data_IF_330023193757
#
_entry.id   IF_330023193757
#
_cell.length_a   1.000
_cell.length_b   1.000
_cell.length_c   1.000
_cell.angle_alpha   90.00
_cell.angle_beta   90.00
_cell.angle_gamma   90.00
#
_symmetry.space_group_name_H-M   'P 1'
#
loop_
_entity.id
_entity.type
_entity.pdbx_description
1 polymer ?
#
# COMPACT_ATOMS: atom_id res chain seq x y z
N UNK A 1 -39.82 7.10 44.57
CA UNK A 1 -39.51 7.75 42.99
C UNK A 1 -38.77 6.98 42.26
N UNK A 2 -38.93 6.18 41.63
CA UNK A 2 -37.95 5.22 40.52
C UNK A 2 -37.60 5.95 39.38
N UNK A 3 -36.63 6.64 39.31
CA UNK A 3 -36.59 7.59 37.27
C UNK A 3 -35.76 6.04 36.58
N UNK A 4 -36.80 6.00 35.80
CA UNK A 4 -36.33 4.97 34.79
C UNK A 4 -36.34 5.55 33.36
N UNK A 5 -34.86 6.37 32.66
CA UNK A 5 -34.80 7.70 31.94
C UNK A 5 -33.37 6.88 31.10
N UNK A 6 -32.98 5.56 30.75
CA UNK A 6 -32.16 6.36 30.55
C UNK A 6 -31.74 5.50 28.63
N UNK A 7 -32.45 4.41 28.11
CA UNK A 7 -31.84 3.94 27.02
C UNK A 7 -32.51 4.36 25.84
N UNK A 8 -32.73 5.52 25.60
CA UNK A 8 -33.30 6.96 24.74
C UNK A 8 -31.57 7.65 24.61
N UNK A 9 -30.96 8.34 25.22
CA UNK A 9 -30.00 8.90 25.30
C UNK A 9 -28.88 8.30 24.42
N UNK A 10 -28.52 6.95 25.02
CA UNK A 10 -27.48 6.09 24.27
C UNK A 10 -27.31 5.85 23.01
N UNK A 11 -28.58 5.91 22.31
CA UNK A 11 -28.73 5.65 20.53
C UNK A 11 -28.43 7.21 20.12
N UNK A 12 -28.76 8.63 20.65
CA UNK A 12 -28.58 9.72 19.70
C UNK A 12 -27.06 10.48 20.38
N UNK A 13 -26.47 9.81 21.38
CA UNK A 13 -25.09 10.26 21.86
C UNK A 13 -24.73 9.42 20.59
N UNK A 14 -24.61 8.08 20.15
CA UNK A 14 -23.20 7.69 19.46
C UNK A 14 -23.75 8.36 18.43
N UNK A 15 -25.34 8.48 17.45
CA UNK A 15 -25.45 9.14 16.65
C UNK A 15 -24.88 10.40 16.26
N UNK A 16 -24.90 11.22 17.09
CA UNK A 16 -24.06 12.62 17.61
C UNK A 16 -22.85 12.28 17.53
N UNK A 17 -21.92 11.48 17.64
CA UNK A 17 -20.52 11.09 18.07
C UNK A 17 -20.04 10.50 16.05
N UNK A 18 -20.68 9.62 15.86
CA UNK A 18 -20.44 9.82 14.12
C UNK A 18 -20.70 10.63 13.47
N UNK A 19 -21.73 11.71 13.65
CA UNK A 19 -21.93 12.55 12.74
C UNK A 19 -20.85 14.01 12.96
N UNK A 20 -20.27 13.99 14.15
CA UNK A 20 -19.56 14.88 14.84
C UNK A 20 -17.69 14.79 14.14
N UNK A 21 -17.87 12.97 14.48
CA UNK A 21 -16.68 12.45 13.83
C UNK A 21 -16.48 13.00 12.00
N UNK A 22 -17.93 13.27 11.13
CA UNK A 22 -17.68 13.05 10.10
C UNK A 22 -17.66 14.36 9.44
N UNK A 23 -18.04 15.31 10.24
CA UNK A 23 -18.24 16.19 10.13
C UNK A 23 -16.92 17.75 10.75
N UNK A 24 -16.48 16.98 11.81
CA UNK A 24 -15.10 17.00 12.16
C UNK A 24 -14.23 16.50 11.76
N UNK A 25 -13.62 15.43 10.70
CA UNK A 25 -13.06 14.86 10.01
C UNK A 25 -11.82 15.91 9.05
N UNK A 26 -10.96 15.82 9.44
CA UNK A 26 -9.74 16.25 8.36
C UNK A 26 -8.78 15.71 8.05
N UNK A 27 -8.82 16.14 7.03
CA UNK A 27 -7.55 15.11 5.89
C UNK A 27 -6.43 14.99 6.76
N UNK A 28 -5.65 14.09 6.52
CA UNK A 28 -3.99 14.33 7.01
C UNK A 28 -3.52 15.19 5.84
N UNK A 29 -3.67 15.20 4.45
CA UNK A 29 -3.09 15.81 3.44
C UNK A 29 -3.71 17.34 3.78
N UNK A 30 -2.75 18.49 3.26
CA UNK A 30 -3.17 19.65 2.96
C UNK A 30 -4.35 19.54 2.01
N UNK A 31 -5.23 19.97 1.65
CA UNK A 31 -5.97 20.43 1.09
C UNK A 31 -4.92 20.99 -0.43
N UNK A 32 -5.45 20.43 -1.57
CA UNK A 32 -5.11 20.21 -2.98
C UNK A 32 -5.60 21.83 -3.19
N UNK A 33 -4.29 22.38 -3.13
CA UNK A 33 -5.34 23.90 -3.88
C UNK A 33 -5.15 24.03 -5.67
N UNK A 34 -6.07 24.05 -6.27
CA UNK A 34 -6.02 23.82 -7.82
C UNK A 34 -6.06 25.03 -8.61
N UNK A 35 -5.50 26.19 -7.95
CA UNK A 35 -5.58 27.25 -8.74
C UNK A 35 -3.85 27.34 -8.71
N UNK A 36 -3.18 27.24 -7.57
CA UNK A 36 -1.49 27.25 -7.39
C UNK A 36 -0.57 25.93 -8.16
N UNK A 37 -1.77 24.87 -8.34
CA UNK A 37 -0.82 23.60 -8.39
C UNK A 37 -2.18 22.76 -9.42
N UNK A 38 -1.13 22.85 -10.39
CA UNK A 38 -1.39 22.08 -12.22
C UNK A 38 -1.62 20.99 -11.88
N UNK A 39 -3.25 20.66 -12.52
CA UNK A 39 -3.57 19.22 -12.51
C UNK A 39 -2.88 18.08 -12.86
N UNK A 40 -1.94 18.51 -13.91
CA UNK A 40 -0.94 17.79 -14.10
C UNK A 40 -0.03 17.25 -13.67
N UNK A 41 0.37 18.26 -12.48
CA UNK A 41 1.34 17.73 -11.35
C UNK A 41 0.88 17.18 -10.71
N UNK A 42 -0.12 17.12 -10.44
CA UNK A 42 -1.05 16.52 -9.24
C UNK A 42 -1.54 14.86 -9.71
N UNK A 43 -1.66 14.67 -10.98
CA UNK A 43 -1.90 13.64 -11.80
C UNK A 43 -0.69 12.30 -11.66
N UNK A 44 -1.11 11.57 -11.09
CA UNK A 44 -0.04 10.15 -10.74
C UNK A 44 0.87 10.47 -9.61
N UNK A 45 0.93 11.48 -9.11
CA UNK A 45 1.73 12.03 -8.29
C UNK A 45 2.40 11.62 -7.17
N UNK A 46 1.08 10.11 -6.69
CA UNK A 46 1.24 9.19 -5.49
C UNK A 46 1.88 7.66 -6.40
N UNK A 47 1.99 8.02 -7.63
CA UNK A 47 2.32 6.46 -8.57
C UNK A 47 3.91 6.67 -8.73
N UNK A 48 4.65 5.26 -8.23
CA UNK A 48 6.10 5.11 -8.66
C UNK A 48 5.89 4.86 -10.71
N UNK A 49 5.78 5.37 -10.81
CA UNK A 49 5.62 6.11 -12.35
C UNK A 49 7.39 5.60 -13.37
N UNK A 50 6.47 5.54 -14.46
CA UNK A 50 8.38 5.59 -15.27
C UNK A 50 9.51 6.75 -14.95
N UNK A 51 9.02 8.05 -15.46
CA UNK A 51 9.48 8.97 -14.42
C UNK A 51 10.14 9.25 -13.62
N UNK A 52 9.39 8.58 -12.55
CA UNK A 52 10.19 8.57 -10.52
C UNK A 52 11.07 7.27 -11.07
N UNK A 53 10.73 6.21 -11.78
CA UNK A 53 12.19 5.10 -11.69
C UNK A 53 13.53 5.26 -12.66
N UNK A 54 12.78 6.72 -14.03
CA UNK A 54 14.01 6.73 -14.49
C UNK A 54 14.67 8.20 -13.54
N UNK A 55 14.63 8.50 -12.90
CA UNK A 55 15.42 9.49 -11.83
C UNK A 55 15.81 8.74 -10.98
N UNK A 56 15.35 7.53 -10.39
CA UNK A 56 16.11 7.09 -8.82
C UNK A 56 16.39 5.51 -9.24
N UNK A 57 16.34 5.47 -10.57
CA UNK A 57 17.09 3.73 -10.86
C UNK A 57 18.71 3.84 -11.43
N UNK A 58 19.56 3.30 -11.66
CA UNK A 58 20.62 3.05 -12.52
C UNK A 58 20.33 2.87 -13.71
N UNK A 59 20.50 3.28 -14.45
CA UNK A 59 20.09 3.46 -16.20
C UNK A 59 20.28 1.84 -16.51
N UNK A 60 20.90 0.74 -15.94
CA UNK A 60 20.78 -0.54 -16.79
C UNK A 60 19.82 -0.78 -16.06
N UNK A 61 19.39 -0.82 -14.67
CA UNK A 61 18.71 -1.29 -14.02
C UNK A 61 16.77 -0.97 -14.96
N UNK A 62 17.24 0.81 -14.88
CA UNK A 62 15.55 1.23 -15.30
C UNK A 62 15.62 0.37 -16.81
N UNK A 63 16.20 0.63 -17.76
CA UNK A 63 16.12 0.01 -18.89
C UNK A 63 15.77 -1.35 -19.22
N UNK A 64 16.74 -2.54 -18.19
CA UNK A 64 15.85 -3.59 -17.66
C UNK A 64 14.36 -3.71 -17.38
N UNK A 65 14.00 -2.67 -15.97
CA UNK A 65 12.91 -2.51 -15.52
C UNK A 65 11.78 -2.58 -16.91
N UNK A 66 12.12 -1.64 -17.30
CA UNK A 66 11.34 -0.98 -18.73
C UNK A 66 10.62 -2.56 -20.10
N UNK A 67 12.19 -2.92 -19.95
CA UNK A 67 11.94 -4.20 -20.78
C UNK A 67 11.32 -5.34 -20.35
N UNK A 68 11.18 -5.30 -18.45
CA UNK A 68 10.06 -6.74 -18.34
C UNK A 68 8.46 -6.12 -18.34
N UNK A 69 8.33 -5.01 -17.94
CA UNK A 69 7.62 -4.30 -18.12
C UNK A 69 6.20 -4.48 -19.61
N UNK A 70 7.26 -4.78 -20.65
CA UNK A 70 6.93 -4.42 -21.62
C UNK A 70 6.83 -5.66 -21.91
N UNK A 71 7.45 -6.54 -21.75
CA UNK A 71 7.08 -7.98 -21.58
C UNK A 71 5.72 -8.82 -20.75
N UNK A 72 5.77 -8.49 -19.99
CA UNK A 72 5.14 -8.61 -19.08
C UNK A 72 5.64 -9.83 -17.78
N UNK A 73 6.56 -9.97 -18.16
CA UNK A 73 7.56 -10.78 -17.43
C UNK A 73 7.14 -10.57 -15.68
N UNK A 74 7.66 -11.38 -15.02
CA UNK A 74 8.18 -11.12 -13.50
C UNK A 74 9.30 -10.02 -13.29
N UNK A 75 9.83 -9.70 -12.23
CA UNK A 75 10.71 -8.77 -12.45
C UNK A 75 12.18 -9.63 -12.03
N UNK A 76 12.98 -9.40 -12.43
CA UNK A 76 14.40 -10.31 -12.43
C UNK A 76 14.58 -9.78 -11.19
N UNK A 77 15.17 -11.34 -10.20
CA UNK A 77 15.75 -11.06 -8.88
C UNK A 77 16.71 -10.58 -8.80
N UNK A 78 17.87 -10.56 -9.51
CA UNK A 78 19.01 -9.74 -9.93
C UNK A 78 19.27 -8.26 -9.44
N UNK A 79 17.82 -7.43 -10.31
CA UNK A 79 17.27 -6.11 -10.23
C UNK A 79 16.58 -5.88 -9.14
N UNK A 80 16.10 -6.77 -8.20
CA UNK A 80 15.11 -6.73 -7.50
C UNK A 80 15.02 -5.85 -5.95
N UNK A 81 16.16 -6.20 -5.46
CA UNK A 81 16.90 -5.44 -4.34
C UNK A 81 17.02 -3.81 -4.89
N UNK A 82 17.76 -3.66 -6.23
CA UNK A 82 17.74 -2.13 -5.83
C UNK A 82 16.71 -1.57 -6.46
N UNK A 83 15.51 -2.33 -7.44
CA UNK A 83 14.42 -1.58 -7.33
C UNK A 83 13.66 -1.52 -6.29
N UNK A 84 13.75 -2.23 -4.97
CA UNK A 84 13.03 -1.90 -3.93
C UNK A 84 13.39 -1.17 -3.24
N UNK A 85 14.90 -0.84 -3.21
CA UNK A 85 15.45 0.02 -2.46
C UNK A 85 15.02 1.62 -2.80
N UNK A 86 15.40 1.59 -3.88
CA UNK A 86 14.33 2.78 -4.82
C UNK A 86 12.95 3.32 -4.44
N UNK A 87 11.86 1.93 -4.58
CA UNK A 87 10.80 2.44 -4.17
C UNK A 87 10.21 2.78 -2.62
N UNK A 88 11.00 2.29 -2.17
CA UNK A 88 11.08 2.36 -0.42
C UNK A 88 11.73 4.09 0.05
N UNK A 89 12.90 4.26 -0.57
CA UNK A 89 13.05 5.81 -0.57
C UNK A 89 12.26 6.47 -1.01
N UNK A 90 11.87 6.32 -2.30
CA UNK A 90 10.52 7.22 -3.05
C UNK A 90 9.49 7.29 -1.96
N UNK A 91 8.95 5.98 -1.11
CA UNK A 91 7.41 5.88 -0.82
C UNK A 91 7.68 6.85 0.83
N UNK A 92 9.15 6.26 1.42
CA UNK A 92 9.20 6.86 2.95
C UNK A 92 9.74 8.50 2.47
N UNK A 93 10.22 9.15 1.70
CA UNK A 93 10.29 10.74 0.91
C UNK A 93 8.56 11.02 0.72
N UNK A 94 7.79 10.01 0.55
CA UNK A 94 5.96 10.55 0.63
C UNK A 94 5.47 10.33 2.06
N UNK A 95 6.26 10.26 2.86
CA UNK A 95 5.71 9.76 4.18
C UNK A 95 5.23 8.50 4.67
N UNK A 96 5.60 7.66 3.81
CA UNK A 96 5.06 5.90 3.84
C UNK A 96 5.69 5.79 5.06
N UNK A 97 4.94 4.83 5.82
CA UNK A 97 5.58 4.40 7.40
C UNK A 97 5.80 2.44 6.78
N UNK A 98 4.24 2.34 6.42
CA UNK A 98 4.41 1.10 6.00
C UNK A 98 4.07 0.70 4.44
N UNK A 99 4.63 -1.04 4.10
CA UNK A 99 3.86 -1.20 3.01
C UNK A 99 3.24 -2.48 2.87
N UNK A 100 1.71 -2.64 1.89
CA UNK A 100 1.29 -3.29 2.00
C UNK A 100 1.17 -4.46 -0.17
N UNK A 101 1.01 -5.20 0.41
CA UNK A 101 0.66 -6.41 -0.97
C UNK A 101 -0.94 -5.90 -0.71
N UNK A 102 -1.09 -5.86 -1.78
CA UNK A 102 -2.62 -5.58 -2.17
C UNK A 102 -3.36 -7.20 -2.49
N UNK A 103 -4.10 -7.43 -1.98
CA UNK A 103 -4.56 -9.10 -2.60
C UNK A 103 -6.41 -8.77 -3.09
N UNK A 104 -6.62 -8.83 -4.14
CA UNK A 104 -7.85 -9.11 -4.60
C UNK A 104 -8.69 -10.52 -4.11
N UNK A 105 -9.21 -10.84 -3.81
CA UNK A 105 -9.33 -12.87 -3.35
C UNK A 105 -10.87 -12.72 -4.49
N UNK A 106 -11.16 -14.11 -4.71
CA UNK A 106 -11.78 -14.81 -5.98
C UNK A 106 -12.90 -14.12 -5.00
N UNK A 107 -13.83 -14.02 -4.18
CA UNK A 107 -14.71 -13.54 -2.91
C UNK A 107 -15.16 -12.48 -3.28
N UNK A 108 -14.59 -11.18 -4.05
CA UNK A 108 -15.08 -9.35 -4.08
C UNK A 108 -14.37 -9.09 -2.95
N UNK A 109 -13.73 -9.56 -1.98
CA UNK A 109 -13.22 -8.91 -0.61
C UNK A 109 -11.76 -8.74 -1.18
N UNK A 110 -11.23 -7.26 -0.73
CA UNK A 110 -10.26 -6.71 -0.65
C UNK A 110 -9.30 -7.04 0.77
N UNK A 111 -8.44 -7.57 0.34
CA UNK A 111 -7.17 -7.82 1.12
C UNK A 111 -5.80 -7.14 1.47
N UNK A 112 -5.28 -7.06 2.14
CA UNK A 112 -3.77 -6.31 2.16
C UNK A 112 -3.10 -6.82 3.45
N UNK A 113 -2.12 -7.49 3.05
CA UNK A 113 -0.52 -7.72 4.07
C UNK A 113 -0.06 -5.90 4.19
N UNK A 114 -0.12 -5.51 5.62
CA UNK A 114 0.64 -4.37 5.75
C UNK A 114 1.73 -5.16 6.69
N UNK A 115 3.18 -4.30 6.28
CA UNK A 115 4.48 -4.57 7.44
C UNK A 115 4.82 -3.11 7.08
N UNK A 116 5.56 -2.98 8.35
CA UNK A 116 6.63 -2.19 8.89
C UNK A 116 7.66 -2.06 7.60
N UNK A 117 8.05 -0.65 7.17
CA UNK A 117 9.63 -0.52 6.81
C UNK A 117 10.97 -0.80 7.92
N UNK A 118 10.15 -0.48 9.00
CA UNK A 118 11.44 -1.21 10.76
C UNK A 118 11.53 -2.07 10.77
N UNK A 119 12.76 -2.27 10.19
CA UNK A 119 13.49 -3.38 10.97
C UNK A 119 14.64 -3.00 12.32
N UNK A 120 14.64 -4.14 12.90
CA UNK A 120 16.20 -3.71 14.40
C UNK A 120 17.65 -3.53 13.70
N UNK A 121 17.89 -2.84 13.54
CA UNK A 121 19.37 -2.53 13.83
C UNK A 121 20.59 -3.50 14.40
N UNK A 122 19.96 -4.19 15.27
CA UNK A 122 20.74 -4.93 16.44
C UNK A 122 21.43 -4.18 17.37
N UNK A 123 20.98 -2.94 17.35
CA UNK A 123 22.11 -2.53 19.04
C UNK A 123 21.23 -1.17 18.85
N UNK A 124 19.65 -1.43 19.48
CA UNK A 124 18.66 -1.12 19.92
C UNK A 124 17.66 0.16 19.45
N UNK A 125 18.56 0.26 17.82
CA UNK A 125 17.59 1.19 17.09
C UNK A 125 16.66 0.46 16.17
N UNK A 126 16.21 1.17 15.30
CA UNK A 126 16.07 0.79 14.05
C UNK A 126 16.39 1.55 12.60
N UNK A 127 16.24 0.51 11.44
CA UNK A 127 16.82 1.13 10.10
C UNK A 127 15.40 0.89 9.69
N UNK A 128 15.49 1.43 8.25
CA UNK A 128 14.17 1.47 7.14
C UNK A 128 14.89 0.39 6.63
N UNK A 129 14.13 -0.81 5.78
CA UNK A 129 14.36 -2.00 5.42
C UNK A 129 13.57 -2.33 4.48
N UNK A 130 13.61 -2.66 3.09
CA UNK A 130 12.68 -3.35 1.95
C UNK A 130 13.72 -4.21 0.79
N UNK A 131 13.21 -5.30 1.00
CA UNK A 131 14.05 -6.30 0.24
C UNK A 131 13.32 -6.47 -1.25
N UNK A 132 14.36 -6.69 -2.14
CA UNK A 132 13.16 -7.10 -3.59
C UNK A 132 12.61 -8.18 -2.92
N UNK A 133 13.33 -9.68 -2.42
CA UNK A 133 12.58 -10.42 -1.55
C UNK A 133 10.83 -10.12 -1.08
N UNK A 134 11.06 -8.68 -0.47
CA UNK A 134 9.80 -8.37 0.21
C UNK A 134 8.99 -8.00 -0.78
N UNK A 135 9.74 -7.06 -1.99
CA UNK A 135 8.92 -6.53 -2.89
C UNK A 135 8.28 -7.28 -4.07
N UNK A 136 8.72 -8.66 -4.57
CA UNK A 136 8.07 -9.89 -5.32
C UNK A 136 7.70 -11.01 -4.87
N UNK A 137 7.96 -11.27 -3.53
CA UNK A 137 7.23 -12.52 -2.39
C UNK A 137 6.58 -12.21 -1.82
N UNK A 138 5.72 -11.57 -1.78
CA UNK A 138 4.80 -11.21 -0.11
C UNK A 138 3.99 -12.24 -0.33
N UNK A 139 4.43 -12.88 1.11
CA UNK A 139 3.60 -14.29 1.58
C UNK A 139 2.67 -13.93 3.07
N UNK A 140 1.66 -13.99 2.41
CA UNK A 140 0.36 -13.63 3.36
C UNK A 140 0.40 -14.45 4.21
N UNK A 141 0.66 -13.98 5.33
CA UNK A 141 -0.12 -14.91 6.50
C UNK A 141 -1.72 -14.79 6.19
N UNK A 142 -2.19 -16.25 6.52
CA UNK A 142 -3.87 -16.09 6.77
C UNK A 142 -4.37 -15.01 7.69
N UNK A 143 -3.82 -15.16 8.73
CA UNK A 143 -4.47 -13.85 10.16
C UNK A 143 -4.47 -12.28 9.88
N UNK A 144 -3.79 -12.21 8.48
CA UNK A 144 -3.63 -10.75 7.92
C UNK A 144 -4.93 -10.62 7.03
N UNK A 145 -5.47 -11.18 7.08
CA UNK A 145 -6.56 -11.15 5.87
C UNK A 145 -8.32 -10.81 6.97
N UNK A 146 -9.21 -10.17 6.65
CA UNK A 146 -10.36 -9.54 7.46
C UNK A 146 -11.25 -10.81 8.05
N UNK A 147 -11.42 -11.71 7.02
CA UNK A 147 -11.55 -13.23 6.61
C UNK A 147 -11.40 -14.18 6.98
N UNK A 148 -10.42 -14.24 6.83
CA UNK A 148 -9.49 -15.35 8.16
C UNK A 148 -9.48 -17.13 7.65
N UNK A 149 -10.39 -17.15 6.69
CA UNK A 149 -10.83 -18.57 6.29
C UNK A 149 -9.59 -19.41 5.39
N UNK A 150 -9.27 -20.54 5.56
CA UNK A 150 -8.42 -21.22 5.09
C UNK A 150 -8.51 -21.28 3.21
N UNK A 151 -9.59 -20.67 2.46
CA UNK A 151 -9.69 -21.01 1.39
C UNK A 151 -9.11 -19.73 0.78
N UNK A 152 -8.94 -18.22 1.40
CA UNK A 152 -8.60 -17.00 1.35
C UNK A 152 -7.03 -17.03 1.50
N UNK A 153 -6.76 -17.79 2.87
CA UNK A 153 -5.11 -17.78 2.84
C UNK A 153 -4.77 -18.62 1.27
N UNK A 154 -5.37 -19.77 0.92
CA UNK A 154 -4.88 -20.56 -0.16
C UNK A 154 -5.26 -20.04 -1.53
N UNK A 155 -5.79 -19.18 -1.84
CA UNK A 155 -5.57 -18.56 -2.74
C UNK A 155 -5.11 -17.00 -2.72
N UNK A 156 -4.43 -16.85 -1.71
CA UNK A 156 -3.86 -15.50 -1.37
C UNK A 156 -1.91 -15.96 -1.84
N UNK A 157 -1.48 -17.38 -1.99
CA UNK A 157 -0.48 -17.71 -2.02
C UNK A 157 -0.09 -17.39 -3.13
N UNK A 158 -0.96 -17.64 -4.11
CA UNK A 158 -0.94 -17.40 -5.34
C UNK A 158 -0.51 -16.13 -5.84
N UNK A 159 -1.23 -15.59 -5.21
CA UNK A 159 -1.25 -13.50 -5.60
C UNK A 159 -0.52 -12.90 -5.14
N UNK A 160 0.45 -12.53 -3.88
CA UNK A 160 1.05 -11.92 -3.33
C UNK A 160 2.36 -11.52 -4.26
N UNK A 161 2.78 -11.16 -5.35
CA UNK A 161 3.55 -10.84 -5.82
C UNK A 161 3.61 -9.59 -6.47
N UNK A 162 4.35 -8.46 -6.65
CA UNK A 162 4.28 -7.49 -7.55
C UNK A 162 4.24 -7.68 -9.14
N UNK A 163 3.11 -6.97 -9.40
CA UNK A 163 2.95 -7.02 -11.48
C UNK A 163 3.85 -5.97 -11.70
N UNK A 164 4.57 -6.11 -12.63
CA UNK A 164 5.69 -4.73 -12.47
C UNK A 164 4.61 -3.89 -14.02
N UNK A 165 3.89 -4.93 -14.67
CA UNK A 165 2.78 -4.03 -15.19
C UNK A 165 1.49 -2.69 -14.98
N UNK A 166 1.56 -3.07 -13.26
CA UNK A 166 0.48 -2.27 -12.21
C UNK A 166 1.92 -1.23 -11.46
N UNK A 167 2.10 0.15 -11.74
CA UNK A 167 3.03 0.46 -11.11
C UNK A 167 2.20 0.47 -9.35
N UNK A 168 3.39 0.51 -8.38
CA UNK A 168 3.16 1.34 -6.87
C UNK A 168 2.82 2.26 -6.64
N UNK A 169 1.89 2.76 -5.61
CA UNK A 169 1.33 3.82 -5.76
C UNK A 169 1.49 3.86 -4.04
N UNK A 170 1.01 5.29 -3.44
CA UNK A 170 1.01 5.60 -2.23
C UNK A 170 -0.28 5.81 -2.18
N UNK A 171 -0.83 5.26 -0.88
CA UNK A 171 -2.27 5.54 -0.44
C UNK A 171 -2.11 6.28 1.06
N UNK A 172 -2.73 7.35 1.11
CA UNK A 172 -2.63 8.49 2.28
C UNK A 172 -3.97 7.97 2.71
N UNK A 173 -3.89 7.57 4.36
CA UNK A 173 -4.90 7.13 5.16
C UNK A 173 -5.17 8.17 6.50
N UNK A 174 -5.91 8.04 7.17
CA UNK A 174 -5.81 8.61 8.11
C UNK A 174 -4.69 7.94 9.47
N UNK A 175 -4.48 6.94 9.06
CA UNK A 175 -3.77 5.69 10.31
C UNK A 175 -2.38 5.78 9.86
N UNK A 176 -2.31 6.19 8.68
CA UNK A 176 -0.67 6.79 7.93
C UNK A 176 -0.48 6.24 6.47
N UNK A 177 0.62 6.64 5.90
CA UNK A 177 0.94 6.38 4.78
C UNK A 177 1.42 5.49 4.30
N UNK A 178 0.49 4.61 3.65
CA UNK A 178 0.85 3.07 3.19
C UNK A 178 1.88 3.24 1.65
N UNK A 179 2.72 2.85 1.54
CA UNK A 179 3.05 1.83 -0.11
C UNK A 179 2.23 0.83 -0.74
N UNK A 180 1.33 0.43 -1.34
CA UNK A 180 0.47 -0.40 -1.81
C UNK A 180 1.58 -0.73 -3.45
N UNK A 181 1.48 -2.27 -3.01
CA UNK A 181 2.05 -3.23 -4.27
C UNK A 181 1.02 -3.78 -4.83
N UNK A 182 0.45 -3.33 -5.49
CA UNK A 182 -0.18 -4.48 -6.82
C UNK A 182 -0.02 -5.56 -7.46
N UNK A 183 -0.86 -6.91 -6.76
CA UNK A 183 -0.71 -8.23 -7.44
C UNK A 183 -1.15 -7.96 -9.28
N UNK A 184 -0.46 -9.65 -9.93
CA UNK A 184 -1.11 -9.64 -10.80
C UNK A 184 -2.77 -9.33 -11.19
N UNK A 185 -3.24 -9.32 -12.05
CA UNK A 185 -4.94 -9.74 -12.30
C UNK A 185 -4.85 -11.10 -12.19
N UNK A 186 -6.01 -11.77 -11.52
CA UNK A 186 -6.65 -13.04 -11.04
C UNK A 186 -7.51 -13.31 -11.89
N UNK A 187 -6.28 -14.74 -11.78
CA UNK A 187 -6.67 -15.41 -13.48
C UNK A 187 -5.48 -15.48 -14.11
N UNK A 188 -4.70 -14.89 -13.95
CA UNK A 188 -3.52 -14.82 -14.76
C UNK A 188 -2.52 -16.07 -14.18
N UNK A 189 -2.67 -17.11 -14.13
CA UNK A 189 -1.92 -17.79 -14.03
C UNK A 189 -0.13 -17.97 -14.68
N UNK A 190 0.46 -17.17 -14.56
CA UNK A 190 1.83 -17.18 -15.91
C UNK A 190 2.78 -18.12 -14.86
#
# INVERSE_FOLDING_TARGET
ASAVGGNGYIGSSVRMAAISAVTNYKPISEPLNFIDTPTSMLFGCNVFSKSVMKNRLPKPVYKALCKTIESGEKLDPAIADVVAAAMKDWAIEKGATHYAHVFYPLTGATAEKHDSFLAPDGDGGAMAEFSGKQLIQGEPDGSSFPTGGIRATFEARGYTIWDVTSPAYILENPNGTTLCIPPPPTGASR
#
